data_IF_451437622813
#
_entry.id   IF_451437622813
#
_cell.length_a   1.000
_cell.length_b   1.000
_cell.length_c   1.000
_cell.angle_alpha   90.00
_cell.angle_beta   90.00
_cell.angle_gamma   90.00
#
_symmetry.space_group_name_H-M   'P 1'
#
loop_
_entity.id
_entity.type
_entity.pdbx_description
1 polymer ?
#
# COMPACT_ATOMS: atom_id res chain seq x y z
N UNK A 1 -2.69 22.50 2.31
CA UNK A 1 -2.37 21.55 2.91
C UNK A 1 -2.05 22.06 4.33
N UNK A 2 -2.44 21.34 5.53
CA UNK A 2 -1.92 21.81 7.06
C UNK A 2 -0.85 21.43 7.27
N UNK A 3 -0.49 21.83 8.93
CA UNK A 3 1.00 22.32 9.10
C UNK A 3 1.49 20.60 9.27
N UNK A 4 2.69 20.00 8.51
CA UNK A 4 3.29 18.85 9.11
C UNK A 4 3.21 18.55 10.34
N UNK A 5 3.32 17.33 10.79
CA UNK A 5 3.21 17.04 11.71
C UNK A 5 4.79 16.73 12.56
N UNK A 6 4.55 17.22 14.24
CA UNK A 6 5.59 17.42 14.71
C UNK A 6 6.11 16.23 15.59
N UNK A 7 5.43 15.38 15.90
CA UNK A 7 5.89 14.30 16.80
C UNK A 7 6.14 13.30 15.77
N UNK A 8 7.13 12.23 16.60
CA UNK A 8 7.67 10.76 16.14
C UNK A 8 6.05 9.86 16.45
N UNK A 9 5.62 9.10 15.55
CA UNK A 9 5.50 8.15 16.04
C UNK A 9 5.76 6.62 16.22
N UNK A 10 5.09 5.80 16.69
CA UNK A 10 4.95 3.71 16.95
C UNK A 10 3.80 3.33 16.60
N UNK A 11 3.71 2.35 15.97
CA UNK A 11 2.32 1.83 16.21
C UNK A 11 2.68 0.65 16.03
N UNK A 12 1.86 -0.15 16.22
CA UNK A 12 1.00 -1.92 16.51
C UNK A 12 0.38 -2.09 16.06
N UNK A 13 -0.27 -2.62 14.90
CA UNK A 13 -1.60 -3.28 14.52
C UNK A 13 -2.12 -5.16 14.42
N UNK A 14 -2.63 -5.16 15.51
CA UNK A 14 -3.19 -6.58 15.23
C UNK A 14 -4.70 -6.37 14.67
N UNK A 15 -4.10 -7.52 13.43
CA UNK A 15 -5.27 -8.25 13.16
C UNK A 15 -5.60 -9.55 12.54
N UNK A 16 -6.30 -10.07 12.51
CA UNK A 16 -7.20 -11.56 11.70
C UNK A 16 -7.36 -12.37 11.15
N UNK A 17 -7.37 -13.10 10.85
CA UNK A 17 -7.87 -14.05 9.28
C UNK A 17 -8.37 -14.98 10.03
N UNK A 18 -9.42 -15.29 9.37
CA UNK A 18 -10.55 -16.74 9.65
C UNK A 18 -10.60 -16.98 8.14
N UNK A 19 -10.67 -18.21 7.65
CA UNK A 19 -11.13 -19.19 6.68
C UNK A 19 -10.32 -18.66 5.36
N UNK A 20 -9.25 -17.55 5.24
CA UNK A 20 -8.97 -16.58 4.51
C UNK A 20 -7.32 -17.36 3.82
N UNK A 21 -6.98 -16.47 2.61
CA UNK A 21 -5.50 -16.00 2.41
C UNK A 21 -5.38 -14.56 2.64
N UNK A 22 -4.32 -14.22 3.34
CA UNK A 22 -4.56 -12.17 4.21
C UNK A 22 -3.44 -12.59 2.73
N UNK A 23 -2.12 -12.86 2.68
CA UNK A 23 -1.04 -12.39 1.33
C UNK A 23 -0.86 -13.72 0.65
N UNK A 24 -1.37 -14.33 -0.19
CA UNK A 24 -0.94 -15.09 -1.25
C UNK A 24 0.02 -15.07 -1.66
N UNK A 25 1.27 -16.17 -2.31
CA UNK A 25 2.69 -15.93 -2.70
C UNK A 25 2.48 -15.92 -4.28
N UNK A 26 2.45 -15.74 -5.24
CA UNK A 26 2.54 -15.88 -6.58
C UNK A 26 3.47 -16.94 -7.17
N UNK A 27 5.03 -17.01 -6.40
CA UNK A 27 5.63 -18.00 -6.69
C UNK A 27 5.57 -19.32 -5.97
N UNK A 28 4.62 -19.63 -5.09
CA UNK A 28 4.29 -20.63 -4.49
C UNK A 28 2.62 -21.03 -4.56
N UNK A 29 2.04 -20.67 -6.23
CA UNK A 29 0.88 -21.25 -6.47
C UNK A 29 -0.37 -20.43 -5.78
N UNK A 30 -0.15 -18.98 -5.13
CA UNK A 30 -0.80 -18.28 -4.20
C UNK A 30 -1.40 -19.14 -2.97
N UNK A 31 -0.08 -19.71 -2.42
CA UNK A 31 -0.41 -20.24 -1.10
C UNK A 31 0.03 -18.99 -0.19
N UNK A 32 -0.92 -19.16 1.38
CA UNK A 32 -0.27 -17.86 2.42
C UNK A 32 1.33 -18.27 1.92
N UNK A 33 1.83 -16.84 2.69
CA UNK A 33 2.87 -17.10 2.71
C UNK A 33 3.67 -17.03 4.00
N UNK A 34 4.49 -18.12 4.28
CA UNK A 34 5.11 -19.22 5.73
C UNK A 34 6.71 -19.07 5.71
N UNK A 35 6.99 -17.92 6.47
CA UNK A 35 8.41 -19.02 6.96
C UNK A 35 8.60 -19.76 7.19
N UNK A 36 9.57 -20.69 6.13
CA UNK A 36 10.03 -21.93 6.10
C UNK A 36 10.56 -22.62 7.58
N UNK A 37 11.00 -21.80 7.98
CA UNK A 37 11.93 -22.60 9.57
C UNK A 37 11.25 -22.14 10.64
N UNK A 38 10.52 -21.35 10.63
CA UNK A 38 9.46 -20.84 11.96
C UNK A 38 8.04 -21.26 11.56
N UNK A 39 7.81 -21.50 10.54
CA UNK A 39 6.03 -22.03 10.39
C UNK A 39 5.39 -20.74 10.52
N UNK A 40 5.88 -19.54 10.64
CA UNK A 40 4.82 -18.11 11.17
C UNK A 40 4.56 -17.57 9.82
N UNK A 41 3.13 -17.54 9.78
CA UNK A 41 2.66 -16.55 8.56
C UNK A 41 3.31 -15.62 8.38
N UNK A 42 3.28 -14.84 7.68
CA UNK A 42 3.98 -13.40 6.48
C UNK A 42 2.31 -12.45 5.74
N UNK A 43 2.79 -11.31 6.25
CA UNK A 43 2.07 -10.51 5.27
C UNK A 43 2.62 -9.46 4.94
N UNK A 44 3.14 -9.27 3.75
CA UNK A 44 4.60 -8.18 3.04
C UNK A 44 3.62 -6.67 3.43
N UNK A 45 4.47 -5.60 3.83
CA UNK A 45 4.05 -4.03 3.94
C UNK A 45 3.26 -3.53 2.00
N UNK A 46 3.91 -4.19 1.50
CA UNK A 46 2.92 -3.79 -0.04
C UNK A 46 1.55 -4.33 0.09
N UNK A 47 1.46 -5.52 0.86
CA UNK A 47 -0.16 -5.92 1.01
C UNK A 47 -0.91 -5.30 1.70
N UNK A 48 -0.31 -4.47 2.65
CA UNK A 48 -1.17 -3.91 3.64
C UNK A 48 -0.83 -2.19 3.45
N UNK A 49 0.03 -1.98 2.59
CA UNK A 49 0.14 -0.66 2.15
C UNK A 49 -1.12 -0.44 0.82
N UNK A 50 -0.98 -1.25 0.10
CA UNK A 50 -2.03 -1.75 -0.97
C UNK A 50 -3.78 -1.50 -0.42
N UNK A 51 -3.80 -2.01 0.76
CA UNK A 51 -5.44 -1.91 1.31
C UNK A 51 -5.55 -0.52 1.96
N UNK A 52 -4.53 -0.10 2.46
CA UNK A 52 -4.70 1.52 3.18
C UNK A 52 -4.80 2.58 1.43
N UNK A 53 -3.90 2.17 0.42
CA UNK A 53 -4.29 3.40 -0.82
C UNK A 53 -5.65 2.90 -1.50
N UNK A 54 -6.16 1.34 -1.25
CA UNK A 54 -7.40 1.17 -1.71
C UNK A 54 -8.65 2.29 -0.99
N UNK A 55 -8.65 1.65 0.48
CA UNK A 55 -9.15 2.80 1.40
C UNK A 55 -9.43 4.24 0.87
N UNK A 56 -8.42 4.94 0.84
CA UNK A 56 -7.93 6.11 0.51
C UNK A 56 -8.91 6.13 -0.92
N UNK A 57 -8.85 5.68 -1.92
CA UNK A 57 -9.17 5.89 -2.71
C UNK A 57 -10.97 5.77 -2.77
N UNK A 58 -11.04 4.62 -2.01
CA UNK A 58 -12.69 4.86 -2.14
C UNK A 58 -13.31 5.90 -1.21
N UNK A 59 -12.80 6.60 0.00
CA UNK A 59 -13.30 7.42 0.83
C UNK A 59 -13.06 9.32 -0.02
N UNK A 60 -12.33 8.71 -0.43
CA UNK A 60 -11.38 10.13 -1.12
C UNK A 60 -11.81 10.55 -2.91
N UNK A 61 -12.20 9.25 -3.36
CA UNK A 61 -12.56 9.31 -4.60
C UNK A 61 -11.68 10.32 -5.66
N UNK A 62 -10.45 10.36 -5.85
CA UNK A 62 -9.48 11.23 -6.57
C UNK A 62 -9.43 12.24 -6.03
N UNK A 63 -9.89 12.98 -4.82
CA UNK A 63 -9.43 14.26 -4.38
C UNK A 63 -8.47 14.72 -4.22
N UNK A 64 -8.72 16.33 -4.82
CA UNK A 64 -7.43 17.19 -4.74
C UNK A 64 -6.52 16.98 -3.79
N UNK A 65 -5.57 16.46 -3.71
CA UNK A 65 -4.30 16.07 -2.87
C UNK A 65 -4.37 14.58 -2.17
N UNK A 66 -5.38 13.79 -2.68
CA UNK A 66 -5.81 12.51 -1.93
C UNK A 66 -5.29 11.83 -3.73
N UNK A 67 -5.22 11.98 -4.32
CA UNK A 67 -5.17 11.31 -5.68
C UNK A 67 -3.61 10.10 -4.91
N UNK A 68 -4.12 8.75 -5.28
CA UNK A 68 -3.09 7.36 -5.13
C UNK A 68 -2.20 7.54 -6.62
N UNK A 69 -0.70 7.35 -6.48
CA UNK A 69 -0.18 7.16 -7.20
C UNK A 69 0.10 5.91 -7.89
N UNK A 70 -0.02 4.89 -6.47
CA UNK A 70 0.47 3.41 -6.99
C UNK A 70 -1.07 2.85 -7.21
N UNK A 71 -1.78 3.12 -8.47
CA UNK A 71 -3.48 2.34 -8.39
C UNK A 71 -3.25 1.63 -9.49
N UNK A 72 -4.12 0.48 -9.10
CA UNK A 72 -4.82 -0.45 -9.74
C UNK A 72 -4.86 0.02 -11.54
N UNK A 73 -4.35 -1.12 -12.75
CA UNK A 73 -4.55 -0.62 -13.57
C UNK A 73 -4.05 0.75 -14.65
N UNK A 74 -3.85 1.38 -13.57
CA UNK A 74 -3.37 2.33 -14.30
C UNK A 74 -1.15 2.91 -14.26
N UNK A 75 -0.80 3.08 -15.39
CA UNK A 75 0.33 3.25 -15.99
C UNK A 75 1.16 4.96 -14.89
N UNK A 76 2.17 4.43 -14.37
CA UNK A 76 2.55 5.33 -13.11
C UNK A 76 2.62 6.61 -14.03
N UNK A 77 3.40 6.83 -15.19
CA UNK A 77 3.13 7.70 -16.20
C UNK A 77 2.85 8.69 -16.26
N UNK A 78 1.06 7.46 -16.34
CA UNK A 78 0.09 9.05 -16.60
C UNK A 78 -0.33 10.28 -15.46
N UNK A 79 0.08 9.80 -14.16
CA UNK A 79 0.07 10.19 -12.91
C UNK A 79 1.46 11.15 -12.72
N UNK A 80 2.92 10.59 -13.57
CA UNK A 80 3.96 11.48 -14.08
C UNK A 80 4.03 12.73 -14.91
N UNK A 81 2.79 12.23 -15.53
CA UNK A 81 2.59 13.47 -16.80
C UNK A 81 1.97 14.81 -16.18
N UNK A 82 1.25 14.46 -15.14
CA UNK A 82 0.54 15.67 -14.20
C UNK A 82 1.70 16.92 -13.81
N UNK A 83 2.95 16.32 -12.94
CA UNK A 83 3.63 16.95 -12.90
C UNK A 83 4.24 18.01 -14.14
N UNK A 84 4.73 17.03 -15.54
CA UNK A 84 5.29 17.94 -16.62
C UNK A 84 4.20 19.06 -16.90
N UNK A 85 2.47 18.64 -16.93
CA UNK A 85 1.53 19.53 -17.21
C UNK A 85 1.79 20.91 -16.57
N UNK A 86 1.98 20.81 -15.46
CA UNK A 86 2.18 21.70 -13.82
C UNK A 86 3.33 22.34 -14.50
N UNK A 87 4.35 21.57 -14.94
CA UNK A 87 5.74 22.73 -15.15
C UNK A 87 5.53 23.45 -16.48
N UNK A 88 4.47 22.91 -17.09
CA UNK A 88 4.17 23.42 -18.44
C UNK A 88 5.07 22.72 -19.87
N UNK A 89 5.83 21.90 -19.40
CA UNK A 89 6.54 21.20 -20.20
C UNK A 89 6.19 19.49 -20.74
N UNK A 90 7.18 18.78 -21.30
CA UNK A 90 6.96 17.70 -21.85
C UNK A 90 8.37 16.25 -21.11
N UNK A 91 8.09 15.13 -21.10
CA UNK A 91 8.88 13.65 -20.99
C UNK A 91 10.38 14.21 -21.45
N UNK A 92 10.23 14.53 -22.83
CA UNK A 92 11.43 15.37 -23.85
C UNK A 92 12.32 16.72 -23.47
N UNK A 93 11.43 17.58 -23.22
CA UNK A 93 11.74 18.93 -23.45
C UNK A 93 12.19 18.92 -21.69
N UNK A 94 12.32 17.99 -19.95
CA UNK A 94 12.28 18.19 -18.74
C UNK A 94 14.19 18.50 -18.73
N UNK A 95 14.58 17.91 -19.45
CA UNK A 95 16.19 17.76 -19.26
C UNK A 95 16.82 18.99 -19.56
N UNK A 96 16.29 19.77 -20.33
CA UNK A 96 16.06 21.78 -21.07
C UNK A 96 15.74 22.35 -19.83
N UNK A 97 14.52 22.12 -19.44
CA UNK A 97 13.76 22.95 -18.17
C UNK A 97 14.99 23.05 -17.22
N UNK A 98 15.55 21.85 -16.71
CA UNK A 98 16.17 21.47 -15.82
C UNK A 98 17.28 22.12 -15.93
N UNK A 99 18.00 22.40 -16.59
CA UNK A 99 19.14 23.42 -17.24
C UNK A 99 19.12 25.15 -16.83
N UNK A 100 17.75 25.24 -17.46
CA UNK A 100 17.24 26.68 -17.54
C UNK A 100 16.93 26.76 -15.60
N UNK A 101 15.89 25.82 -14.48
CA UNK A 101 15.75 26.42 -13.66
C UNK A 101 15.86 25.02 -12.77
N UNK A 102 17.26 25.39 -11.98
CA UNK A 102 17.92 24.26 -10.98
C UNK A 102 17.00 23.14 -9.73
N UNK A 103 15.79 24.66 -9.46
CA UNK A 103 14.97 24.39 -8.56
C UNK A 103 13.85 22.96 -9.62
N UNK A 104 13.83 22.66 -10.55
CA UNK A 104 12.70 21.54 -11.40
C UNK A 104 12.50 20.62 -10.48
N UNK A 105 13.70 19.71 -9.71
CA UNK A 105 13.62 18.83 -9.14
C UNK A 105 12.90 18.57 -8.01
N UNK A 106 12.88 20.05 -7.36
CA UNK A 106 11.52 20.24 -6.35
C UNK A 106 10.57 20.30 -5.97
N UNK A 107 10.35 21.36 -7.34
CA UNK A 107 8.94 21.68 -7.95
C UNK A 107 7.95 20.05 -8.08
N UNK A 108 8.69 19.04 -9.17
CA UNK A 108 8.61 18.08 -9.59
C UNK A 108 8.14 17.16 -7.94
N UNK A 109 8.84 17.23 -7.20
CA UNK A 109 8.75 16.48 -5.98
C UNK A 109 7.25 17.06 -5.22
N UNK A 110 7.45 18.59 -5.00
CA UNK A 110 6.74 19.10 -4.03
C UNK A 110 5.11 19.07 -4.52
N UNK A 111 4.77 18.84 -6.04
CA UNK A 111 3.81 18.66 -6.81
C UNK A 111 3.30 17.25 -6.64
N UNK A 112 4.07 15.90 -6.56
CA UNK A 112 3.84 14.49 -6.35
C UNK A 112 3.28 14.66 -4.76
N UNK A 113 4.09 15.15 -4.23
CA UNK A 113 3.78 14.94 -2.34
C UNK A 113 2.80 15.80 -1.99
N UNK A 114 2.50 16.71 -2.57
CA UNK A 114 0.90 17.27 -2.90
C UNK A 114 -0.21 17.15 -3.05
N UNK A 115 0.03 16.48 -4.07
CA UNK A 115 -1.46 15.77 -4.80
C UNK A 115 -1.50 14.56 -4.67
N UNK A 116 -0.72 13.47 -4.16
CA UNK A 116 -0.67 12.17 -4.52
C UNK A 116 -0.64 11.59 -2.54
N UNK A 117 -1.70 11.42 -2.48
CA UNK A 117 -1.17 11.00 -0.48
C UNK A 117 -0.41 10.02 -0.27
N UNK A 118 -0.18 8.63 -1.02
CA UNK A 118 0.74 7.63 -0.61
C UNK A 118 1.83 8.02 -1.29
N UNK A 119 2.67 8.46 -2.08
CA UNK A 119 3.64 9.25 -2.00
C UNK A 119 3.73 10.21 -1.06
N UNK A 120 3.21 11.06 -0.23
CA UNK A 120 3.20 12.28 0.73
C UNK A 120 3.58 11.03 1.68
N UNK A 121 2.48 10.25 2.34
CA UNK A 121 2.80 9.29 3.32
C UNK A 121 3.96 7.92 3.64
N UNK A 122 3.93 7.46 2.48
CA UNK A 122 4.84 6.27 2.23
C UNK A 122 6.04 6.21 1.40
N UNK A 123 6.01 7.27 0.61
CA UNK A 123 7.00 7.64 -0.31
C UNK A 123 7.00 7.10 -1.70
N UNK A 124 7.93 6.86 -2.58
CA UNK A 124 8.27 6.17 -3.85
C UNK A 124 9.09 6.31 -4.83
N UNK A 125 9.28 5.38 -5.62
CA UNK A 125 10.93 5.35 -6.35
C UNK A 125 9.75 6.07 -8.07
N UNK A 126 9.63 6.96 -8.39
CA UNK A 126 9.39 7.26 -9.95
C UNK A 126 9.81 7.06 -10.62
N UNK A 127 9.65 5.94 -11.23
CA UNK A 127 10.78 5.74 -12.48
C UNK A 127 11.07 6.46 -13.52
N UNK A 128 10.44 6.89 -13.51
CA UNK A 128 9.92 7.39 -15.01
C UNK A 128 10.65 9.24 -14.97
N UNK A 129 10.52 9.69 -13.79
CA UNK A 129 11.80 10.93 -13.53
C UNK A 129 13.13 10.24 -13.26
N UNK A 130 13.23 9.07 -12.83
CA UNK A 130 14.85 8.45 -12.55
C UNK A 130 15.47 8.10 -14.07
N UNK A 131 14.70 8.00 -14.80
CA UNK A 131 14.93 7.65 -16.61
C UNK A 131 15.07 8.79 -16.90
N UNK A 132 14.55 10.10 -16.84
CA UNK A 132 14.72 11.10 -17.15
C UNK A 132 16.36 12.10 -16.16
N UNK A 133 16.90 11.65 -15.69
CA UNK A 133 18.16 11.52 -15.06
C UNK A 133 17.65 13.05 -13.96
N UNK A 134 16.65 12.82 -13.19
CA UNK A 134 15.32 13.92 -12.03
C UNK A 134 16.36 13.26 -11.09
N UNK A 135 16.81 14.09 -9.95
CA UNK A 135 16.66 13.94 -8.76
C UNK A 135 15.59 13.35 -7.74
N UNK A 136 14.23 14.04 -7.96
CA UNK A 136 13.24 13.92 -7.35
C UNK A 136 12.44 12.78 -7.14
N UNK A 137 13.44 11.73 -8.22
CA UNK A 137 12.35 10.52 -8.75
C UNK A 137 12.68 9.68 -7.04
N UNK A 138 13.19 10.07 -6.38
CA UNK A 138 13.11 9.12 -4.93
C UNK A 138 12.42 9.99 -3.53
N UNK A 139 11.62 9.69 -3.08
CA UNK A 139 10.86 10.38 -2.40
C UNK A 139 10.54 9.35 -0.96
N UNK A 140 11.51 9.48 -0.48
CA UNK A 140 11.54 9.06 1.70
C UNK A 140 10.44 9.32 2.16
N UNK A 141 9.45 8.78 2.22
CA UNK A 141 8.10 8.77 2.95
C UNK A 141 8.10 8.78 4.77
N UNK A 142 7.24 9.40 5.38
CA UNK A 142 7.70 9.33 6.98
C UNK A 142 7.03 8.33 7.32
N UNK A 143 5.95 7.39 6.71
CA UNK A 143 5.45 6.32 7.30
C UNK A 143 6.16 4.99 6.71
N UNK A 144 6.61 4.24 7.59
CA UNK A 144 7.09 3.00 7.20
C UNK A 144 7.07 1.88 8.02
N UNK A 145 6.05 0.78 7.34
CA UNK A 145 5.69 -0.82 7.96
C UNK A 145 6.46 -1.34 7.57
N UNK A 146 6.94 -2.57 8.82
CA UNK A 146 7.35 -3.98 8.42
C UNK A 146 6.39 -4.64 8.08
N UNK A 147 7.14 -6.27 7.50
CA UNK A 147 6.10 -7.25 7.56
C UNK A 147 5.73 -7.35 8.80
N UNK A 148 3.83 -7.89 8.66
CA UNK A 148 3.49 -8.69 9.83
C UNK A 148 3.48 -10.28 10.02
N UNK A 149 4.00 -10.47 11.04
CA UNK A 149 4.20 -11.89 11.39
C UNK A 149 2.73 -12.57 12.37
N UNK A 150 2.23 -13.25 11.91
CA UNK A 150 1.28 -14.46 12.44
C UNK A 150 1.70 -14.19 14.24
N UNK A 151 1.14 -14.33 15.03
CA UNK A 151 1.47 -14.76 16.69
C UNK A 151 1.84 -16.23 17.10
N UNK A 152 1.46 -16.87 16.45
CA UNK A 152 1.80 -18.20 16.48
C UNK A 152 1.73 -18.57 14.97
N UNK A 153 3.25 -19.93 14.77
CA UNK A 153 3.14 -20.73 13.96
C UNK A 153 1.47 -21.19 12.81
N UNK A 154 1.22 -21.14 11.73
CA UNK A 154 0.39 -21.03 11.07
C UNK A 154 0.28 -22.52 10.24
N UNK A 155 -0.66 -23.39 10.04
CA UNK A 155 -0.91 -24.31 8.83
C UNK A 155 -1.93 -23.91 8.03
N UNK A 156 -1.53 -23.79 6.70
CA UNK A 156 -1.96 -23.49 5.31
C UNK A 156 -2.91 -25.06 5.03
N UNK A 157 -4.25 -24.79 4.23
CA UNK A 157 -5.48 -25.32 4.44
C UNK A 157 -6.05 -25.38 2.67
N UNK A 158 -5.51 -26.96 2.39
CA UNK A 158 -6.04 -26.95 0.80
C UNK A 158 -7.62 -27.19 0.83
N UNK A 159 -8.50 -26.42 0.28
CA UNK A 159 -9.67 -26.64 0.05
C UNK A 159 -10.39 -26.89 -1.05
N UNK A 160 -11.09 -27.75 -1.57
CA UNK A 160 -11.46 -28.10 -2.88
C UNK A 160 -12.71 -27.37 -2.56
N UNK A 161 -13.22 -26.60 -4.12
CA UNK A 161 -14.60 -25.98 -4.01
C UNK A 161 -14.97 -26.80 -5.65
N UNK A 162 -16.01 -26.42 -5.74
CA UNK A 162 -16.95 -26.88 -6.93
C UNK A 162 -17.81 -25.69 -7.31
N UNK A 163 -17.65 -25.49 -8.66
CA UNK A 163 -18.32 -24.79 -9.10
C UNK A 163 -19.63 -25.68 -10.44
N UNK A 164 -20.80 -25.28 -10.50
CA UNK A 164 -22.06 -26.14 -10.95
C UNK A 164 -22.03 -25.76 -12.56
N UNK A 165 -21.47 -24.39 -13.07
CA UNK A 165 -21.45 -23.95 -14.30
C UNK A 165 -19.83 -24.48 -14.55
N UNK A 166 -20.33 -25.24 -16.36
CA UNK A 166 -18.46 -25.61 -17.19
C UNK A 166 -18.23 -24.01 -18.03
N UNK A 167 -17.58 -24.03 -18.43
CA UNK A 167 -16.32 -22.43 -18.60
C UNK A 167 -16.90 -22.69 -20.47
N UNK A 168 -16.47 -24.35 -21.03
CA UNK A 168 -17.06 -24.25 -22.64
C UNK A 168 -18.40 -24.74 -22.55
N UNK A 169 -18.98 -24.77 -23.86
CA UNK A 169 -19.83 -26.14 -24.38
C UNK A 169 -19.30 -27.48 -24.44
N UNK A 170 -17.90 -27.44 -25.25
CA UNK A 170 -17.18 -28.46 -25.59
C UNK A 170 -16.65 -29.15 -24.28
N UNK A 171 -16.46 -28.56 -22.87
CA UNK A 171 -16.28 -28.96 -21.48
C UNK A 171 -17.44 -29.65 -20.95
N UNK A 172 -18.49 -29.14 -21.43
CA UNK A 172 -20.10 -29.48 -20.92
C UNK A 172 -19.94 -30.94 -21.11
N UNK A 173 -19.68 -31.24 -22.41
CA UNK A 173 -20.10 -32.77 -23.38
C UNK A 173 -19.57 -33.76 -22.31
N UNK A 174 -18.03 -33.13 -21.93
CA UNK A 174 -17.29 -34.63 -20.74
C UNK A 174 -17.91 -34.48 -19.37
N UNK A 175 -18.30 -33.00 -18.77
CA UNK A 175 -18.26 -32.94 -17.46
C UNK A 175 -19.53 -32.00 -17.31
N UNK A 176 -19.82 -32.48 -15.87
CA UNK A 176 -21.38 -31.73 -14.88
C UNK A 176 -20.86 -30.32 -14.33
N UNK A 177 -19.67 -30.63 -13.67
CA UNK A 177 -19.03 -29.59 -12.53
C UNK A 177 -17.38 -29.48 -13.34
N UNK A 178 -16.68 -28.16 -12.25
CA UNK A 178 -15.61 -27.57 -12.27
C UNK A 178 -14.89 -27.73 -10.80
N UNK A 179 -13.66 -28.15 -10.87
CA UNK A 179 -13.41 -28.02 -9.52
C UNK A 179 -12.01 -27.28 -9.75
N UNK A 180 -12.01 -26.58 -8.17
CA UNK A 180 -11.13 -25.57 -7.84
C UNK A 180 -10.24 -25.79 -6.99
N UNK A 181 -9.35 -24.62 -6.32
CA UNK A 181 -8.73 -25.08 -5.12
C UNK A 181 -8.62 -24.01 -4.21
N UNK A 182 -8.45 -23.71 -3.37
CA UNK A 182 -8.30 -22.75 -2.87
C UNK A 182 -7.35 -22.68 -1.39
N UNK A 183 -6.48 -22.51 -1.12
CA UNK A 183 -5.50 -22.36 -0.05
C UNK A 183 -5.94 -21.28 1.11
N UNK A 184 -5.94 -21.55 2.32
CA UNK A 184 -6.35 -20.66 3.34
C UNK A 184 -5.83 -21.13 4.42
N UNK A 185 -5.53 -20.31 5.81
CA UNK A 185 -5.32 -20.00 6.83
C UNK A 185 -6.77 -19.88 7.64
N UNK A 186 -7.07 -21.36 8.40
CA UNK A 186 -7.96 -21.56 9.75
C UNK A 186 -8.69 -20.05 10.23
N UNK A 187 -7.48 -19.75 10.89
CA UNK A 187 -7.23 -18.86 11.59
C UNK A 187 -5.80 -18.43 11.83
N UNK A 188 -5.63 -17.13 12.11
CA UNK A 188 -4.57 -16.54 12.78
C UNK A 188 -4.50 -14.82 13.16
N UNK A 189 -3.71 -15.06 14.26
CA UNK A 189 -3.44 -13.58 14.42
C UNK A 189 -2.36 -12.66 14.11
N UNK A 190 -2.37 -11.72 13.45
CA UNK A 190 -1.17 -11.08 13.01
C UNK A 190 -0.73 -9.92 13.32
N UNK A 191 0.46 -9.44 13.60
CA UNK A 191 1.08 -8.41 14.29
C UNK A 191 1.87 -7.47 12.98
N UNK A 192 1.87 -6.28 12.84
CA UNK A 192 2.62 -5.49 11.89
C UNK A 192 2.96 -4.35 13.08
N UNK A 193 4.13 -3.57 12.68
CA UNK A 193 4.91 -2.36 13.24
C UNK A 193 5.35 -1.33 12.37
N UNK A 194 4.64 -0.13 12.77
CA UNK A 194 5.27 0.86 12.14
C UNK A 194 5.41 2.20 13.00
N UNK A 195 6.20 3.45 11.98
CA UNK A 195 6.84 3.90 12.28
C UNK A 195 6.53 5.58 11.68
N UNK A 196 6.36 6.39 12.38
CA UNK A 196 6.07 7.67 11.68
C UNK A 196 7.50 8.41 11.89
N UNK A 197 7.94 9.43 11.04
CA UNK A 197 8.85 10.10 11.20
C UNK A 197 8.70 11.58 10.86
N UNK A 198 8.25 12.21 12.39
CA UNK A 198 8.18 13.64 12.12
C UNK A 198 8.83 14.98 11.08
N UNK A 199 10.36 14.47 11.17
CA UNK A 199 10.75 15.21 10.26
C UNK A 199 11.50 14.72 9.00
N UNK A 200 10.97 13.82 8.42
CA UNK A 200 10.87 13.50 6.90
C UNK A 200 9.28 13.67 6.60
N UNK A 201 8.28 14.01 7.65
CA UNK A 201 7.02 15.04 7.21
C UNK A 201 7.59 16.36 6.82
N UNK A 202 8.15 17.04 8.26
CA UNK A 202 8.51 18.21 7.76
C UNK A 202 9.80 18.64 7.22
N UNK A 203 10.41 17.99 6.02
CA UNK A 203 11.35 18.06 5.31
C UNK A 203 11.22 17.82 4.15
N UNK A 204 10.50 16.93 4.27
CA UNK A 204 10.49 15.57 2.57
C UNK A 204 9.23 16.40 1.64
N UNK A 205 7.90 15.47 3.08
CA UNK A 205 7.06 15.33 2.14
C UNK A 205 5.42 16.82 2.31
N UNK A 206 5.52 16.99 3.45
CA UNK A 206 5.10 17.80 3.81
C UNK A 206 3.64 16.76 4.72
N UNK A 207 3.43 15.64 4.72
CA UNK A 207 2.63 14.87 5.57
C UNK A 207 1.91 15.43 6.99
N UNK A 208 0.76 15.68 6.94
CA UNK A 208 -0.16 16.78 7.88
C UNK A 208 -0.78 16.06 9.16
N UNK A 209 -1.08 16.81 10.12
CA UNK A 209 -2.10 16.16 10.75
C UNK A 209 -3.19 15.10 10.45
N UNK A 210 -4.22 16.29 9.37
CA UNK A 210 -5.29 15.58 8.81
C UNK A 210 -4.92 14.20 7.80
N UNK A 211 -3.72 14.07 7.15
CA UNK A 211 -2.92 12.88 6.58
C UNK A 211 -2.95 11.75 7.65
N UNK A 212 -2.46 12.13 8.85
CA UNK A 212 -2.16 11.17 9.95
C UNK A 212 -3.54 10.66 10.30
N UNK A 213 -4.80 11.39 10.77
CA UNK A 213 -6.01 11.03 11.10
C UNK A 213 -6.14 10.07 10.06
N UNK A 214 -6.28 10.63 8.69
CA UNK A 214 -6.60 9.16 7.62
C UNK A 214 -6.34 8.33 7.46
N UNK A 215 -5.00 8.42 8.02
CA UNK A 215 -3.54 7.32 7.98
C UNK A 215 -4.66 5.99 9.12
N UNK A 216 -4.80 6.90 10.19
CA UNK A 216 -5.16 5.70 11.18
C UNK A 216 -6.73 5.60 10.97
N UNK A 217 -7.52 6.25 10.07
CA UNK A 217 -9.42 5.28 9.90
C UNK A 217 -8.49 4.35 8.97
N UNK A 218 -8.05 4.65 7.87
CA UNK A 218 -7.62 4.05 6.87
C UNK A 218 -6.77 2.39 7.04
N UNK A 219 -6.38 2.36 8.38
CA UNK A 219 -5.48 1.02 8.72
C UNK A 219 -6.78 0.32 9.60
N UNK A 220 -7.63 1.57 10.30
CA UNK A 220 -9.04 0.46 11.12
C UNK A 220 -9.53 -0.39 10.12
N UNK A 221 -9.90 0.59 8.89
CA UNK A 221 -10.97 0.16 8.38
C UNK A 221 -10.52 -0.59 7.06
N UNK A 222 -9.38 -0.94 6.76
CA UNK A 222 -8.55 -1.20 5.16
C UNK A 222 -9.35 -2.69 4.90
N UNK A 223 -9.93 -3.52 5.86
CA UNK A 223 -10.36 -4.85 5.37
C UNK A 223 -11.73 -4.98 5.15
N UNK A 224 -12.41 -3.57 5.51
CA UNK A 224 -13.97 -3.47 5.31
C UNK A 224 -14.46 -3.25 3.92
N UNK A 225 -13.35 -2.62 3.01
CA UNK A 225 -12.98 -2.62 1.58
C UNK A 225 -12.92 -3.66 0.74
N UNK A 226 -12.24 -4.71 1.12
CA UNK A 226 -11.20 -5.97 0.86
C UNK A 226 -11.83 -7.29 0.80
N UNK A 227 -12.93 -7.49 1.65
CA UNK A 227 -13.99 -8.41 1.30
C UNK A 227 -13.56 -9.32 -0.31
N UNK A 228 -13.42 -10.62 -0.38
CA UNK A 228 -13.69 -11.44 -1.41
C UNK A 228 -13.51 -12.88 -0.74
N UNK A 229 -13.59 -14.03 -1.47
CA UNK A 229 -13.90 -14.89 -1.29
C UNK A 229 -12.59 -15.53 -1.00
N UNK A 230 -11.34 -14.97 -1.69
CA UNK A 230 -9.97 -15.98 -1.43
C UNK A 230 -9.76 -15.30 0.16
N UNK A 231 -9.67 -13.41 0.90
CA UNK A 231 -10.07 -13.50 1.74
C UNK A 231 -10.33 -13.78 3.07
N UNK A 232 -11.56 -14.07 2.97
CA UNK A 232 -11.99 -14.67 3.94
C UNK A 232 -13.00 -13.71 4.68
N UNK A 233 -12.79 -13.74 6.22
CA UNK A 233 -12.95 -12.64 7.11
C UNK A 233 -11.57 -12.03 7.68
N UNK A 234 -11.23 -11.04 7.26
CA UNK A 234 -10.33 -10.10 7.98
C UNK A 234 -10.78 -8.64 8.72
N UNK A 235 -10.60 -8.44 9.82
CA UNK A 235 -10.43 -7.96 10.44
C UNK A 235 -9.08 -6.95 11.67
N UNK A 236 -9.22 -6.05 11.71
CA UNK A 236 -8.16 -4.94 12.39
C UNK A 236 -8.88 -4.92 14.21
N UNK A 237 -8.24 -5.52 14.91
CA UNK A 237 -8.36 -5.94 16.45
C UNK A 237 -7.91 -4.51 17.19
N UNK A 238 -6.59 -4.66 16.64
CA UNK A 238 -6.44 -3.42 17.30
C UNK A 238 -5.52 -2.63 17.20
N UNK A 239 -5.66 -1.39 16.95
CA UNK A 239 -4.04 -0.37 16.80
C UNK A 239 -3.81 0.77 18.03
N UNK A 240 -2.41 0.33 18.34
CA UNK A 240 -1.58 0.67 19.58
C UNK A 240 -0.97 1.85 19.26
N UNK A 241 -0.78 3.31 19.51
CA UNK A 241 -0.11 4.03 18.81
C UNK A 241 0.51 4.83 20.46
N UNK A 242 2.28 4.80 19.54
CA UNK A 242 2.90 5.37 20.88
C UNK A 242 3.38 6.82 20.39
N UNK A 243 3.04 7.65 20.75
CA UNK A 243 2.96 9.41 20.55
C UNK A 243 4.54 10.23 21.31
N UNK A 244 5.46 9.67 20.72
CA UNK A 244 6.89 10.57 21.39
C UNK A 244 6.30 11.76 21.64
N UNK A 245 7.07 12.47 22.78
CA UNK A 245 7.31 14.53 22.85
C UNK A 245 7.78 15.30 21.70
N UNK A 246 8.91 14.10 21.34
CA UNK A 246 9.56 15.38 20.23
C UNK A 246 9.58 14.28 19.08
N UNK A 247 10.36 15.39 17.95
CA UNK A 247 10.33 15.34 16.69
C UNK A 247 10.93 13.56 16.50
N UNK A 248 12.48 13.49 17.26
CA UNK A 248 13.23 12.30 16.91
C UNK A 248 12.70 10.83 18.05
N UNK A 249 12.17 11.32 18.61
CA UNK A 249 11.19 10.42 19.97
C UNK A 249 12.03 10.65 20.99
N UNK A 250 11.48 10.03 22.10
CA UNK A 250 11.99 9.99 23.56
C UNK A 250 13.13 9.22 24.08
#
# INVERSE_FOLDING_TARGET
MGEAIKNRYEFVILFDVENGNPNGDPDAGNLPRIDPESGYGIVTDVCLKRKIRNYVETVKEDETGYKIYIKEDVPLNRSDNLAYEYLNTNEKDIKELKKKDPDVDRKIRDFMCRNFFDIRTFGAVMTTFVKAALNCGQVRGPVQLGFARSIDPIVSQEVTITRVAITTEKDAENKSTEMGRKNIVPYALYRAEGYISANLARKVTGFSEEDLDLLWEAIINMFEIDHSAARGKMAVRELIVFKHSKELGD
#
